data_IF_134832787471
#
_entry.id   IF_134832787471
#
_cell.length_a   1.000
_cell.length_b   1.000
_cell.length_c   1.000
_cell.angle_alpha   90.00
_cell.angle_beta   90.00
_cell.angle_gamma   90.00
#
_symmetry.space_group_name_H-M   'P 1'
#
loop_
_entity.id
_entity.type
_entity.pdbx_description
1 polymer ?
#
# COMPACT_ATOMS: atom_id res chain seq x y z
N UNK A 1 7.82 -17.89 -11.15
CA UNK A 1 6.94 -17.27 -10.44
C UNK A 1 7.26 -15.57 -10.65
N UNK A 2 5.96 -14.76 -11.06
CA UNK A 2 5.96 -13.44 -11.72
C UNK A 2 7.01 -12.68 -10.27
N UNK A 3 8.25 -11.97 -11.19
CA UNK A 3 8.67 -10.93 -10.69
C UNK A 3 7.68 -9.21 -10.39
N UNK A 4 7.13 -9.23 -9.62
CA UNK A 4 6.05 -7.86 -9.34
C UNK A 4 7.08 -6.81 -9.26
N UNK A 5 7.13 -6.30 -10.39
CA UNK A 5 8.23 -4.68 -10.36
C UNK A 5 7.34 -3.70 -10.30
N UNK A 6 7.59 -3.12 -9.10
CA UNK A 6 6.74 -1.85 -8.48
C UNK A 6 7.15 -0.18 -8.64
N UNK A 7 6.64 0.68 -9.63
CA UNK A 7 7.52 1.79 -9.04
C UNK A 7 6.30 2.63 -8.66
N UNK A 8 6.94 3.61 -7.39
CA UNK A 8 5.90 4.59 -6.17
C UNK A 8 6.21 6.42 -6.83
N UNK A 9 5.77 6.87 -6.46
CA UNK A 9 6.05 8.75 -7.06
C UNK A 9 5.37 9.39 -5.89
N UNK A 10 5.58 10.31 -5.45
CA UNK A 10 4.77 11.54 -4.91
C UNK A 10 4.03 12.26 -5.64
N UNK A 11 2.74 12.07 -5.56
CA UNK A 11 1.84 12.96 -6.28
C UNK A 11 2.00 14.97 -6.37
N UNK A 12 2.14 15.42 -7.07
CA UNK A 12 2.26 17.05 -6.76
C UNK A 12 1.40 18.22 -6.59
N UNK A 13 0.06 17.29 -7.42
CA UNK A 13 -1.28 17.82 -7.49
C UNK A 13 -2.18 16.81 -7.50
N UNK A 14 -3.47 17.68 -7.61
CA UNK A 14 -5.11 17.01 -7.36
C UNK A 14 -6.00 16.64 -9.08
N UNK A 15 -4.56 17.22 -10.14
CA UNK A 15 -5.47 16.63 -11.38
C UNK A 15 -5.57 15.21 -11.64
N UNK A 16 -5.19 14.51 -11.04
CA UNK A 16 -5.62 12.84 -10.97
C UNK A 16 -6.82 12.63 -10.89
N UNK A 17 -7.60 13.48 -10.20
CA UNK A 17 -9.34 13.43 -9.64
C UNK A 17 -10.04 13.62 -10.69
N UNK A 18 -9.81 14.23 -11.73
CA UNK A 18 -10.55 14.19 -13.08
C UNK A 18 -10.59 12.87 -13.83
N UNK A 19 -9.80 12.00 -13.87
CA UNK A 19 -9.67 10.95 -14.62
C UNK A 19 -10.03 9.95 -13.53
N UNK A 20 -10.38 9.58 -12.12
CA UNK A 20 -10.57 8.50 -11.42
C UNK A 20 -12.30 8.21 -10.94
N UNK A 21 -12.85 7.32 -10.92
CA UNK A 21 -13.91 6.97 -10.54
C UNK A 21 -13.96 6.88 -9.20
N UNK A 22 -14.98 6.32 -8.39
CA UNK A 22 -15.34 5.85 -7.20
C UNK A 22 -13.59 5.31 -6.57
N UNK A 23 -13.14 5.94 -5.09
CA UNK A 23 -11.90 4.87 -4.88
C UNK A 23 -12.62 4.17 -3.60
N UNK A 24 -11.61 3.12 -3.57
CA UNK A 24 -11.79 1.95 -2.75
C UNK A 24 -10.82 2.54 -1.63
N UNK A 25 -11.83 2.62 -0.15
CA UNK A 25 -11.07 2.73 0.70
C UNK A 25 -9.89 1.13 1.16
N UNK A 26 -9.07 1.49 1.95
CA UNK A 26 -8.10 0.65 2.45
C UNK A 26 -8.21 0.61 3.95
N UNK A 27 -8.36 0.16 4.59
CA UNK A 27 -7.46 0.47 6.82
C UNK A 27 -6.69 -1.16 6.32
N UNK A 28 -5.63 -1.42 7.21
CA UNK A 28 -4.47 -2.28 7.24
C UNK A 28 -3.91 -1.94 8.07
N UNK A 29 -2.72 -3.33 9.33
CA UNK A 29 -2.05 -3.08 9.97
C UNK A 29 -1.57 -4.20 10.01
N UNK A 30 -0.47 -4.24 10.72
CA UNK A 30 0.56 -5.54 10.74
C UNK A 30 0.07 -6.30 12.37
N UNK A 31 -0.48 -7.37 12.18
CA UNK A 31 -0.34 -8.50 13.48
C UNK A 31 1.01 -8.83 14.00
N UNK A 32 1.89 -8.58 12.93
CA UNK A 32 3.51 -9.36 13.26
C UNK A 32 3.93 -8.55 12.10
N UNK A 33 5.51 -7.94 12.33
CA UNK A 33 6.15 -6.80 12.05
C UNK A 33 7.20 -7.91 11.59
N UNK A 34 7.64 -9.12 12.60
CA UNK A 34 8.88 -9.64 12.47
C UNK A 34 9.30 -10.01 10.95
N UNK A 35 10.69 -9.89 10.33
CA UNK A 35 10.72 -9.93 8.60
C UNK A 35 10.63 -11.52 8.29
N UNK A 36 10.97 -12.58 9.48
CA UNK A 36 10.78 -13.96 9.12
C UNK A 36 9.26 -13.88 8.73
N UNK A 37 8.35 -13.54 9.81
CA UNK A 37 6.52 -14.29 9.78
C UNK A 37 6.27 -13.17 10.00
N UNK A 38 5.97 -11.94 8.49
CA UNK A 38 5.04 -11.04 8.68
C UNK A 38 3.77 -11.30 8.57
N UNK A 39 2.56 -10.82 9.17
CA UNK A 39 1.41 -10.87 9.42
C UNK A 39 0.79 -9.68 8.97
N UNK A 40 -0.13 -9.58 8.16
CA UNK A 40 -1.06 -8.37 8.29
C UNK A 40 -2.35 -8.84 7.77
N UNK A 41 -3.42 -7.68 8.38
CA UNK A 41 -4.37 -7.88 8.00
C UNK A 41 -5.19 -6.72 7.24
N UNK A 42 -5.60 -6.64 6.08
CA UNK A 42 -6.17 -5.25 5.07
C UNK A 42 -7.62 -6.05 4.47
N UNK A 43 -7.93 -4.56 4.98
CA UNK A 43 -9.41 -4.84 4.65
C UNK A 43 -10.07 -3.44 3.35
N UNK A 44 -10.51 -4.02 2.46
CA UNK A 44 -10.72 -3.16 0.92
C UNK A 44 -12.11 -3.22 0.79
N UNK A 45 -11.82 -1.75 0.70
CA UNK A 45 -14.08 -2.12 0.45
C UNK A 45 -14.92 -3.01 1.19
N UNK A 46 -15.26 -3.34 1.14
CA UNK A 46 -15.95 -4.69 1.98
C UNK A 46 -15.68 -6.23 1.78
N UNK A 47 -14.19 -6.17 1.52
CA UNK A 47 -13.71 -7.52 1.54
C UNK A 47 -11.97 -7.43 2.42
N UNK A 48 -12.12 -8.74 3.30
CA UNK A 48 -11.11 -8.53 4.19
C UNK A 48 -10.27 -9.87 4.15
N UNK A 49 -8.67 -9.48 4.27
CA UNK A 49 -7.82 -10.78 4.12
C UNK A 49 -6.43 -10.40 5.21
N UNK A 50 -6.25 -11.64 5.53
CA UNK A 50 -4.82 -11.91 6.57
C UNK A 50 -4.09 -12.21 5.30
N UNK A 51 -2.96 -11.79 5.41
CA UNK A 51 -1.56 -12.28 4.36
C UNK A 51 0.00 -12.38 5.63
N UNK A 52 0.18 -13.79 5.00
CA UNK A 52 1.49 -14.31 6.25
C UNK A 52 2.93 -14.57 4.82
N UNK A 53 3.81 -13.19 5.51
CA UNK A 53 4.84 -13.39 4.24
C UNK A 53 6.20 -13.84 5.30
N UNK A 54 6.53 -14.80 4.05
CA UNK A 54 8.28 -15.03 4.79
C UNK A 54 8.85 -14.11 4.34
N UNK A 55 10.39 -14.45 5.37
CA UNK A 55 11.53 -13.03 4.91
C UNK A 55 12.13 -12.82 3.18
N UNK A 56 12.49 -12.05 3.20
CA UNK A 56 12.64 -11.42 1.11
C UNK A 56 14.02 -12.43 1.17
N UNK A 57 14.51 -13.40 0.09
CA UNK A 57 15.81 -13.49 -0.73
C UNK A 57 15.69 -12.63 -1.75
N UNK A 58 16.76 -11.40 -1.52
CA UNK A 58 16.47 -10.50 -2.59
C UNK A 58 15.26 -9.66 -2.40
N UNK A 59 14.68 -10.17 -4.02
CA UNK A 59 13.66 -9.37 -4.45
C UNK A 59 12.53 -10.49 -4.57
N UNK A 60 12.49 -11.51 -3.84
CA UNK A 60 11.54 -12.84 -3.82
C UNK A 60 11.38 -12.83 -2.75
N UNK A 61 9.92 -13.20 -2.17
CA UNK A 61 9.63 -13.82 -1.28
C UNK A 61 8.19 -14.56 -1.46
N UNK A 62 7.69 -15.66 0.06
CA UNK A 62 6.91 -16.34 -0.19
C UNK A 62 5.37 -15.11 0.54
N UNK A 63 4.46 -15.40 -0.13
CA UNK A 63 3.41 -14.55 0.04
C UNK A 63 2.31 -15.48 0.41
N UNK A 64 1.34 -15.95 1.30
CA UNK A 64 0.20 -16.72 1.31
C UNK A 64 -1.24 -15.79 2.06
N UNK A 65 -1.96 -15.27 1.02
CA UNK A 65 -3.19 -14.58 1.38
C UNK A 65 -4.94 -15.34 1.35
N UNK A 66 -5.02 -14.92 2.30
CA UNK A 66 -6.51 -15.48 2.35
C UNK A 66 -7.72 -14.35 2.65
N UNK A 67 -8.63 -14.83 2.26
CA UNK A 67 -10.05 -13.69 2.32
C UNK A 67 -10.93 -14.30 3.40
N UNK A 68 -10.88 -13.10 4.58
CA UNK A 68 -11.84 -13.68 5.87
C UNK A 68 -12.91 -12.95 5.90
N UNK A 69 -13.95 -13.03 7.11
CA UNK A 69 -14.85 -12.16 6.75
C UNK A 69 -14.88 -10.76 7.51
N UNK A 70 -15.03 -9.61 6.89
CA UNK A 70 -15.02 -7.99 7.10
C UNK A 70 -14.95 -8.17 8.71
N UNK A 71 -16.07 -8.57 9.28
CA UNK A 71 -16.33 -8.52 10.62
C UNK A 71 -15.31 -8.63 11.51
N UNK A 72 -14.56 -10.50 11.32
CA UNK A 72 -13.62 -10.55 12.36
C UNK A 72 -12.23 -10.03 11.55
N UNK A 73 -11.94 -9.32 10.50
CA UNK A 73 -10.78 -8.41 10.27
C UNK A 73 -11.04 -7.07 11.39
N UNK A 74 -12.47 -6.41 11.53
CA UNK A 74 -12.44 -5.28 11.99
C UNK A 74 -12.05 -5.75 13.53
N UNK A 75 -12.36 -6.78 14.13
CA UNK A 75 -12.32 -7.21 15.55
C UNK A 75 -10.95 -7.27 15.86
N UNK A 76 -10.18 -7.66 14.66
CA UNK A 76 -8.69 -8.26 15.23
C UNK A 76 -8.04 -6.76 14.88
N UNK A 77 -8.53 -5.61 13.98
CA UNK A 77 -7.53 -4.98 13.97
C UNK A 77 -7.48 -3.74 15.49
N UNK A 78 -9.24 -3.81 16.05
CA UNK A 78 -9.17 -3.46 16.74
C UNK A 78 -8.48 -3.62 18.40
N UNK A 79 -8.42 -5.17 18.82
CA UNK A 79 -7.84 -5.97 19.84
C UNK A 79 -6.51 -6.23 19.55
N UNK A 80 -5.93 -6.60 18.56
CA UNK A 80 -4.19 -7.04 18.19
C UNK A 80 -4.06 -6.70 17.09
N UNK A 81 -3.85 -4.80 16.79
CA UNK A 81 -2.76 -4.15 16.13
C UNK A 81 -1.83 -3.76 16.91
N UNK A 82 -0.43 -4.33 16.29
CA UNK A 82 1.13 -3.88 16.64
C UNK A 82 1.28 -2.80 16.14
N UNK A 83 1.08 -2.14 15.10
CA UNK A 83 1.36 -1.54 14.78
C UNK A 83 0.46 -0.14 14.09
N UNK A 84 0.69 0.94 14.14
CA UNK A 84 -0.51 2.27 13.38
C UNK A 84 -1.27 1.61 12.54
N UNK A 85 -2.43 1.81 12.48
CA UNK A 85 -3.62 1.10 11.33
C UNK A 85 -3.18 2.60 10.42
N UNK A 86 -3.03 1.83 8.98
CA UNK A 86 -3.06 2.79 7.96
C UNK A 86 -4.13 2.52 6.96
N UNK A 87 -4.90 4.16 6.75
CA UNK A 87 -6.32 4.32 6.41
C UNK A 87 -5.83 5.14 5.07
N UNK A 88 -6.47 4.12 3.78
CA UNK A 88 -6.17 5.19 2.73
C UNK A 88 -7.35 4.90 1.60
N UNK A 89 -7.43 6.14 0.85
CA UNK A 89 -8.43 5.73 -0.30
C UNK A 89 -7.35 5.66 -1.29
N UNK A 90 -7.93 4.29 -2.12
CA UNK A 90 -7.43 4.08 -3.70
C UNK A 90 -8.31 4.55 -4.62
N UNK A 91 -7.80 5.52 -5.31
CA UNK A 91 -8.12 5.67 -6.85
C UNK A 91 -7.01 4.76 -7.73
N UNK A 92 -8.12 4.99 -8.84
CA UNK A 92 -7.27 4.03 -10.38
C UNK A 92 -7.19 5.25 -11.26
N UNK A 93 -6.11 5.37 -11.96
CA UNK A 93 -6.62 6.04 -13.21
C UNK A 93 -5.69 4.88 -14.46
N UNK A 94 -6.13 4.31 -15.01
CA UNK A 94 -5.78 3.28 -15.89
C UNK A 94 -4.64 2.41 -15.11
N UNK A 95 -3.82 2.08 -15.16
CA UNK A 95 -2.96 0.84 -14.32
C UNK A 95 -2.07 1.87 -13.63
N UNK A 96 -2.57 3.33 -13.30
CA UNK A 96 -2.03 3.90 -11.76
C UNK A 96 -3.17 3.83 -10.79
N UNK A 97 -2.68 3.28 -9.65
CA UNK A 97 -2.65 3.41 -8.19
C UNK A 97 -2.41 4.18 -6.99
N UNK A 98 -3.51 5.13 -7.18
CA UNK A 98 -3.35 6.56 -6.38
C UNK A 98 -3.88 6.35 -4.63
N UNK A 99 -2.96 6.74 -4.22
CA UNK A 99 -3.50 6.08 -2.54
C UNK A 99 -3.53 7.68 -2.11
N UNK A 100 -4.56 8.14 -1.46
CA UNK A 100 -4.59 9.33 -0.78
C UNK A 100 -4.86 8.87 0.72
N UNK A 101 -3.82 8.94 1.79
CA UNK A 101 -3.42 8.23 3.07
C UNK A 101 -4.45 9.37 4.24
N UNK A 102 -5.33 9.15 5.37
CA UNK A 102 -5.72 9.69 6.14
C UNK A 102 -5.08 9.98 7.70
N UNK A 103 -5.89 10.65 8.29
CA UNK A 103 -5.65 9.97 9.72
C UNK A 103 -4.11 10.55 10.31
N UNK A 104 -3.45 10.16 10.84
CA UNK A 104 -2.04 10.24 11.19
C UNK A 104 -0.94 10.42 9.73
N UNK A 105 -0.96 9.98 8.70
CA UNK A 105 -0.69 10.02 7.32
C UNK A 105 -0.97 11.08 6.15
N UNK A 106 -2.51 11.94 7.20
CA UNK A 106 -3.27 12.81 5.91
C UNK A 106 -2.14 13.63 5.40
N UNK A 107 -2.50 13.87 4.22
CA UNK A 107 -1.58 14.80 3.43
C UNK A 107 -0.21 13.92 2.26
N UNK A 108 -0.21 12.85 2.57
CA UNK A 108 0.64 11.92 1.43
C UNK A 108 -0.12 11.65 0.74
N UNK A 109 0.12 11.62 -0.78
CA UNK A 109 -0.35 11.13 -1.84
C UNK A 109 0.41 10.54 -2.42
N UNK A 110 0.17 9.02 -2.71
CA UNK A 110 1.63 8.30 -3.37
C UNK A 110 1.03 7.80 -4.80
N UNK A 111 1.47 7.70 -5.99
CA UNK A 111 0.92 6.83 -7.00
C UNK A 111 2.10 5.64 -7.28
N UNK A 112 1.46 4.36 -7.31
CA UNK A 112 2.00 3.04 -7.60
C UNK A 112 1.42 2.77 -9.41
N UNK A 113 2.93 2.39 -9.93
CA UNK A 113 2.60 1.45 -10.87
C UNK A 113 2.85 0.12 -11.11
N UNK A 114 2.45 -0.88 -11.50
CA UNK A 114 2.81 -2.05 -11.76
C UNK A 114 3.51 -2.26 -13.30
N UNK A 115 5.05 -3.05 -13.25
CA UNK A 115 5.53 -3.21 -14.83
C UNK A 115 5.90 -4.17 -15.26
N UNK A 116 5.68 -4.49 -16.29
CA UNK A 116 5.92 -6.01 -16.92
C UNK A 116 7.22 -6.52 -16.63
N UNK A 117 7.95 -5.30 -16.57
CA UNK A 117 9.10 -5.53 -16.66
C UNK A 117 10.25 -4.49 -15.79
N UNK A 118 11.28 -4.82 -15.61
CA UNK A 118 12.23 -2.93 -14.97
C UNK A 118 12.04 -2.16 -16.07
N UNK A 119 12.27 -2.32 -17.10
CA UNK A 119 13.04 -1.85 -18.07
C UNK A 119 11.81 -1.11 -19.04
N UNK A 120 10.63 -1.41 -18.65
CA UNK A 120 8.89 -0.98 -19.05
C UNK A 120 9.48 0.60 -19.20
N UNK A 121 8.92 1.06 -20.32
CA UNK A 121 8.80 2.78 -20.39
C UNK A 121 7.77 3.12 -20.25
N UNK A 122 7.44 3.99 -19.39
CA UNK A 122 5.67 4.45 -18.56
C UNK A 122 5.68 5.69 -19.06
N UNK A 123 4.60 6.15 -19.55
CA UNK A 123 4.29 7.67 -19.54
C UNK A 123 3.96 8.19 -18.19
N UNK A 124 4.27 9.22 -18.19
CA UNK A 124 3.82 9.70 -16.93
C UNK A 124 2.97 10.95 -16.74
N UNK A 125 2.25 10.65 -16.07
CA UNK A 125 0.53 11.77 -16.28
C UNK A 125 0.95 12.94 -15.33
N UNK A 126 0.29 14.36 -15.78
CA UNK A 126 0.89 15.51 -15.24
C UNK A 126 0.87 15.53 -14.14
N UNK A 127 0.02 14.91 -12.72
CA UNK A 127 0.21 14.87 -11.59
C UNK A 127 1.29 14.23 -10.78
N UNK A 128 2.24 12.97 -11.02
CA UNK A 128 3.65 12.84 -10.94
C UNK A 128 4.24 13.21 -10.86
N UNK A 129 4.84 13.09 -9.19
CA UNK A 129 6.41 13.91 -9.21
C UNK A 129 7.55 13.28 -9.14
N UNK A 130 7.93 13.27 -7.81
CA UNK A 130 9.42 12.78 -7.15
C UNK A 130 9.08 11.00 -7.00
N UNK A 131 9.92 10.70 -8.11
CA UNK A 131 9.91 8.95 -7.66
C UNK A 131 10.71 8.95 -6.18
N UNK A 132 9.99 7.61 -5.62
CA UNK A 132 10.18 7.35 -4.25
C UNK A 132 9.66 5.78 -3.96
N UNK A 133 10.51 4.64 -5.37
CA UNK A 133 10.77 3.88 -5.16
C UNK A 133 11.56 2.89 -4.17
N UNK A 134 12.89 3.55 -4.08
CA UNK A 134 14.66 3.31 -3.50
C UNK A 134 13.81 3.98 -2.17
N UNK A 135 12.87 4.79 -1.59
CA UNK A 135 13.04 5.82 -0.36
C UNK A 135 12.36 4.45 0.53
N UNK A 136 12.73 3.81 1.89
CA UNK A 136 12.42 3.08 2.73
C UNK A 136 11.76 3.71 3.59
N UNK A 137 11.71 4.92 3.60
CA UNK A 137 10.55 5.36 4.23
C UNK A 137 9.04 5.27 4.10
N UNK A 138 9.03 5.38 3.16
CA UNK A 138 7.78 5.23 2.12
C UNK A 138 7.01 3.74 1.66
N UNK A 139 7.52 3.11 2.75
CA UNK A 139 7.09 1.70 2.48
C UNK A 139 6.28 1.50 3.34
N UNK A 140 5.16 0.31 2.88
CA UNK A 140 3.80 0.28 3.96
C UNK A 140 4.49 0.15 5.25
N UNK A 141 4.83 -1.24 5.28
CA UNK A 141 5.60 -1.32 6.78
C UNK A 141 6.04 -0.27 7.34
N UNK A 142 6.85 0.96 6.89
CA UNK A 142 7.72 1.59 7.34
C UNK A 142 6.91 2.97 7.75
N UNK A 143 5.77 3.20 6.89
CA UNK A 143 4.51 4.25 7.09
C UNK A 143 3.72 3.54 8.38
N UNK A 144 3.50 2.27 8.45
CA UNK A 144 2.94 1.57 9.57
C UNK A 144 3.55 1.73 11.10
N UNK A 145 4.91 1.66 10.68
CA UNK A 145 5.47 1.67 11.81
C UNK A 145 6.03 3.15 12.25
N UNK A 146 6.41 4.37 11.58
CA UNK A 146 6.13 5.44 12.16
C UNK A 146 4.57 5.91 12.32
N UNK A 147 3.72 5.51 11.71
CA UNK A 147 2.51 6.66 11.95
C UNK A 147 2.93 7.88 11.03
N UNK A 148 3.71 8.47 10.67
CA UNK A 148 3.58 9.71 10.17
C UNK A 148 4.04 10.02 8.75
N UNK A 149 3.95 11.07 8.36
CA UNK A 149 4.40 11.28 6.64
C UNK A 149 6.06 11.64 6.88
N UNK A 150 6.68 10.86 6.03
CA UNK A 150 8.29 10.94 6.36
C UNK A 150 8.31 12.58 5.30
N UNK A 151 9.60 12.98 5.92
CA UNK A 151 10.28 14.49 5.80
C UNK A 151 11.09 14.36 4.29
#
# INVERSE_FOLDING_TARGET
>A
MAKETERKFLVKDESWREHCGEGTRFVQTYLNTNPDSTVRLRIAGSRAFITVKSRNHGIERCEWEYEIPEQDAREMIEECDTSPVIDKTRYRDGRWEIDVFHGALAGLVVAEIELDSPDESIALPAYIGREISDDARYYNSSLANSGEVPE
#
